data_IF_794505776424
#
_entry.id   IF_794505776424
#
_cell.length_a   1.000
_cell.length_b   1.000
_cell.length_c   1.000
_cell.angle_alpha   90.00
_cell.angle_beta   90.00
_cell.angle_gamma   90.00
#
_symmetry.space_group_name_H-M   'P 1'
#
loop_
_entity.id
_entity.type
_entity.pdbx_description
1 polymer ?
#
# COMPACT_ATOMS: atom_id res chain seq x y z
N UNK A 1 11.49 10.01 2.47
CA UNK A 1 12.04 10.60 1.43
C UNK A 1 11.62 12.07 1.16
N UNK A 2 12.44 12.66 0.63
CA UNK A 2 12.37 13.89 0.95
C UNK A 2 12.37 14.62 -0.25
N UNK A 3 11.98 15.00 -1.44
CA UNK A 3 11.90 15.47 -2.46
C UNK A 3 12.00 17.21 -2.65
N UNK A 4 12.68 18.00 -3.00
CA UNK A 4 12.81 19.42 -3.63
C UNK A 4 13.53 19.42 -5.03
N UNK A 5 12.60 20.56 -5.38
CA UNK A 5 12.96 21.25 -7.34
C UNK A 5 14.19 21.90 -6.95
N UNK A 6 15.05 21.12 -8.34
CA UNK A 6 16.82 21.85 -8.18
C UNK A 6 16.58 23.17 -8.83
N UNK A 7 15.08 23.37 -9.88
CA UNK A 7 14.38 24.62 -11.16
C UNK A 7 14.26 24.99 -10.13
N UNK A 8 13.51 26.65 -10.77
CA UNK A 8 12.83 27.26 -10.66
C UNK A 8 11.73 27.32 -10.88
N UNK A 9 11.17 26.12 -11.26
CA UNK A 9 9.91 25.53 -11.93
C UNK A 9 9.21 24.79 -10.91
N UNK A 10 7.44 24.36 -11.03
CA UNK A 10 6.77 23.23 -10.18
C UNK A 10 7.38 21.96 -10.40
N UNK A 11 7.14 21.20 -9.26
CA UNK A 11 7.35 19.60 -10.02
C UNK A 11 6.27 18.46 -9.42
N UNK A 12 5.92 18.27 -10.32
CA UNK A 12 4.66 17.20 -10.39
C UNK A 12 5.39 15.75 -10.30
N UNK A 13 5.06 15.51 -9.46
CA UNK A 13 5.45 14.50 -8.37
C UNK A 13 4.27 12.91 -7.91
N UNK A 14 4.39 11.87 -8.48
CA UNK A 14 4.07 10.66 -7.62
C UNK A 14 5.41 9.34 -7.23
N UNK A 15 4.88 9.28 -5.86
CA UNK A 15 5.74 8.39 -4.74
C UNK A 15 5.06 7.71 -4.52
N UNK A 16 5.81 6.58 -4.17
CA UNK A 16 5.59 5.28 -2.97
C UNK A 16 6.37 4.50 -2.15
N UNK A 17 6.49 4.60 -1.59
CA UNK A 17 7.07 3.86 -0.66
C UNK A 17 6.35 2.48 -0.57
N UNK A 18 7.30 1.45 -1.50
CA UNK A 18 6.72 0.05 -1.91
C UNK A 18 6.89 -0.97 -1.14
N UNK A 19 6.17 -1.04 0.31
CA UNK A 19 6.60 -1.67 1.25
C UNK A 19 6.33 -3.29 1.07
N UNK A 20 6.96 -4.33 1.14
CA UNK A 20 6.64 -5.57 1.49
C UNK A 20 7.01 -5.70 2.63
N UNK A 21 5.40 -6.26 3.16
CA UNK A 21 5.60 -7.12 4.76
C UNK A 21 5.88 -8.54 4.02
N UNK A 22 6.49 -9.08 4.90
CA UNK A 22 6.84 -10.78 5.35
C UNK A 22 5.22 -10.71 5.98
N UNK A 23 4.91 -12.31 5.45
CA UNK A 23 3.50 -12.64 6.31
C UNK A 23 3.56 -14.37 6.37
N UNK A 24 3.05 -14.67 7.46
CA UNK A 24 3.14 -15.91 7.48
C UNK A 24 1.89 -16.83 6.30
N UNK A 25 0.87 -16.11 5.46
CA UNK A 25 0.51 -16.64 4.72
C UNK A 25 -0.88 -15.56 4.57
N UNK A 26 -0.88 -14.90 3.06
CA UNK A 26 -1.39 -13.65 2.48
C UNK A 26 -2.98 -13.69 2.58
N UNK A 27 -3.23 -15.47 2.38
CA UNK A 27 -4.67 -15.85 2.62
C UNK A 27 -5.19 -15.52 3.68
N UNK A 28 -4.76 -15.67 4.88
CA UNK A 28 -4.94 -15.34 6.60
C UNK A 28 -4.42 -13.60 7.14
N UNK A 29 -3.90 -13.31 6.20
CA UNK A 29 -4.04 -11.26 6.79
C UNK A 29 -5.47 -10.50 6.70
N UNK A 30 -5.34 -9.18 7.31
CA UNK A 30 -5.99 -8.86 6.83
C UNK A 30 -6.16 -7.11 7.11
N UNK A 31 -6.19 -6.55 6.12
CA UNK A 31 -5.67 -4.71 6.38
C UNK A 31 -6.70 -3.88 7.20
N UNK A 32 -7.06 -3.25 8.31
CA UNK A 32 -7.92 -3.23 8.91
C UNK A 32 -7.55 -1.28 8.74
N UNK A 33 -8.67 -0.35 8.64
CA UNK A 33 -8.35 1.03 8.63
C UNK A 33 -8.84 1.37 7.09
N UNK A 34 -9.36 0.28 6.34
CA UNK A 34 -9.87 0.52 5.14
C UNK A 34 -11.45 0.62 4.78
N UNK A 35 -11.80 0.08 5.89
CA UNK A 35 -13.78 0.31 5.86
C UNK A 35 -14.18 1.51 5.66
N UNK A 36 -15.15 1.55 4.55
CA UNK A 36 -16.06 2.47 4.21
C UNK A 36 -15.06 3.34 2.92
N UNK A 37 -13.90 2.98 2.35
CA UNK A 37 -12.99 4.06 1.59
C UNK A 37 -13.71 3.20 0.09
N UNK A 38 -13.15 4.30 -0.61
CA UNK A 38 -13.77 3.89 -2.07
C UNK A 38 -12.06 3.05 -3.03
N UNK A 39 -11.88 2.34 -3.70
CA UNK A 39 -10.67 2.01 -4.24
C UNK A 39 -10.98 1.69 -5.61
N UNK A 40 -10.04 1.46 -6.39
CA UNK A 40 -9.93 0.45 -7.60
C UNK A 40 -9.24 -0.37 -7.69
N UNK A 41 -9.73 -1.50 -8.33
CA UNK A 41 -8.58 -2.65 -8.48
C UNK A 41 -8.53 -3.17 -9.56
N UNK A 42 -7.10 -3.21 -10.19
CA UNK A 42 -6.48 -3.39 -11.64
C UNK A 42 -6.86 -4.65 -12.19
N UNK A 43 -6.99 -5.88 -10.80
CA UNK A 43 -7.53 -7.15 -11.60
C UNK A 43 -8.74 -7.43 -11.61
N UNK A 44 -9.71 -6.37 -11.70
CA UNK A 44 -11.04 -6.43 -11.62
C UNK A 44 -11.41 -5.12 -12.89
N UNK A 45 -10.01 -5.15 -13.92
CA UNK A 45 -10.37 -4.02 -14.90
C UNK A 45 -11.14 -2.43 -14.36
N UNK A 46 -10.38 -2.00 -12.89
CA UNK A 46 -10.31 -0.95 -12.69
C UNK A 46 -11.83 -0.52 -12.13
N UNK A 47 -11.97 -1.60 -11.84
CA UNK A 47 -13.82 -1.00 -11.33
C UNK A 47 -13.98 -0.27 -10.03
N UNK A 48 -14.79 0.35 -9.41
CA UNK A 48 -14.52 1.28 -8.68
C UNK A 48 -15.81 0.58 -7.40
N UNK A 49 -14.94 0.32 -6.51
CA UNK A 49 -15.78 -0.35 -5.09
C UNK A 49 -15.25 0.19 -3.93
N UNK A 50 -16.48 0.66 -2.85
CA UNK A 50 -16.15 0.55 -1.57
C UNK A 50 -16.10 -1.00 -0.93
N UNK A 51 -15.26 -0.33 0.06
CA UNK A 51 -14.30 -1.42 1.10
C UNK A 51 -15.61 -1.63 2.05
N UNK A 52 -15.78 -2.70 2.11
CA UNK A 52 -16.42 -3.17 3.50
C UNK A 52 -15.76 -4.11 4.37
N UNK A 53 -15.99 -3.81 6.01
CA UNK A 53 -15.18 -4.18 6.90
C UNK A 53 -13.30 -4.41 6.19
N UNK A 54 -12.72 -5.13 7.20
CA UNK A 54 -11.48 -5.21 6.73
C UNK A 54 -11.24 -6.21 5.46
N UNK A 55 -10.01 -5.20 5.08
CA UNK A 55 -9.50 -6.16 3.79
C UNK A 55 -8.66 -7.04 3.69
N UNK A 56 -8.96 -8.04 3.26
CA UNK A 56 -8.91 -9.95 2.79
C UNK A 56 -8.02 -9.79 1.19
N UNK A 57 -7.02 -10.73 1.27
CA UNK A 57 -5.91 -11.08 -0.17
C UNK A 57 -6.71 -12.80 -0.62
N UNK A 58 -7.60 -12.74 -1.05
CA UNK A 58 -8.35 -14.32 -1.14
C UNK A 58 -7.58 -14.33 -2.76
N UNK A 59 -6.85 -13.99 -3.41
CA UNK A 59 -6.29 -14.07 -4.33
C UNK A 59 -5.69 -12.57 -5.12
N UNK A 60 -5.32 -12.44 -6.34
CA UNK A 60 -4.26 -11.70 -7.10
C UNK A 60 -5.01 -10.45 -6.88
N UNK A 61 -4.36 -9.01 -6.02
CA UNK A 61 -4.36 -7.99 -5.94
C UNK A 61 -4.04 -7.19 -6.33
N UNK A 62 -4.56 -5.70 -6.61
CA UNK A 62 -3.89 -4.39 -6.98
C UNK A 62 -4.97 -3.67 -6.81
N UNK A 63 -4.89 -3.03 -5.66
CA UNK A 63 -6.34 -2.25 -5.04
C UNK A 63 -5.76 -1.13 -4.69
N UNK A 64 -6.26 0.01 -5.42
CA UNK A 64 -5.47 1.37 -5.14
C UNK A 64 -6.55 2.51 -4.51
N UNK A 65 -6.23 2.65 -3.61
CA UNK A 65 -7.10 3.71 -2.56
C UNK A 65 -6.88 5.07 -2.91
N UNK A 66 -7.56 6.24 -3.35
CA UNK A 66 -6.84 6.99 -4.12
C UNK A 66 -6.81 8.43 -2.56
N UNK A 67 -7.81 7.61 -1.51
CA UNK A 67 -7.57 8.54 -0.30
C UNK A 67 -7.79 7.88 1.09
N UNK A 68 -7.43 7.42 1.77
CA UNK A 68 -7.23 6.34 2.54
C UNK A 68 -6.56 7.39 4.34
N UNK A 69 -6.78 6.71 5.15
CA UNK A 69 -6.46 7.70 6.89
C UNK A 69 -5.31 7.05 6.58
N UNK A 70 -4.36 8.21 7.29
CA UNK A 70 -2.86 7.98 7.96
C UNK A 70 -2.52 6.55 8.57
N UNK A 71 -3.36 6.31 9.36
CA UNK A 71 -3.23 4.77 10.73
C UNK A 71 -4.17 3.84 9.59
N UNK A 72 -3.10 2.77 9.45
CA UNK A 72 -3.68 1.18 9.03
C UNK A 72 -3.37 0.40 10.14
N UNK A 73 -3.61 -1.02 10.01
CA UNK A 73 -2.60 -1.97 10.77
C UNK A 73 -2.62 -3.26 9.60
N UNK A 74 -2.06 -4.09 9.71
CA UNK A 74 -2.13 -5.45 9.49
C UNK A 74 -1.75 -6.77 10.79
N UNK A 75 -2.81 -7.44 10.48
CA UNK A 75 -2.87 -8.88 11.14
C UNK A 75 -2.86 -9.71 10.53
N UNK A 76 -1.68 -10.23 11.07
CA UNK A 76 -1.48 -11.93 10.63
C UNK A 76 -1.26 -12.80 11.86
N UNK A 77 -2.32 -13.39 12.25
CA UNK A 77 -2.75 -14.57 12.62
C UNK A 77 -1.42 -15.56 12.65
N UNK A 78 -1.03 -16.29 11.71
CA UNK A 78 -0.26 -16.86 11.73
C UNK A 78 1.67 -16.68 11.88
N UNK A 79 1.66 -15.51 11.94
CA UNK A 79 2.95 -14.82 13.15
C UNK A 79 2.79 -14.45 14.24
N UNK A 80 1.11 -14.56 14.48
CA UNK A 80 0.83 -13.82 15.68
C UNK A 80 1.09 -12.47 16.12
N UNK A 81 0.87 -11.68 15.45
CA UNK A 81 1.65 -10.21 14.90
C UNK A 81 0.37 -9.13 14.95
N UNK A 82 0.53 -7.86 15.01
CA UNK A 82 0.25 -6.81 14.35
C UNK A 82 1.27 -5.84 14.09
N UNK A 83 0.85 -5.44 12.93
CA UNK A 83 1.83 -4.72 12.59
C UNK A 83 1.10 -2.85 12.02
N UNK A 84 1.13 -2.20 13.10
CA UNK A 84 0.70 -0.82 12.91
C UNK A 84 1.87 0.36 11.48
N UNK A 85 1.27 0.89 11.06
CA UNK A 85 1.05 1.66 9.87
C UNK A 85 1.02 3.18 10.17
N UNK A 86 2.00 3.82 10.18
CA UNK A 86 1.59 5.23 10.52
C UNK A 86 2.24 5.84 9.42
N UNK A 87 1.44 6.29 7.99
CA UNK A 87 1.83 7.41 7.19
C UNK A 87 2.28 8.82 7.87
N UNK A 88 2.87 9.75 6.91
CA UNK A 88 2.81 10.87 7.15
C UNK A 88 3.16 11.93 5.62
N UNK A 89 2.88 12.53 5.24
CA UNK A 89 2.74 13.31 3.49
C UNK A 89 2.61 12.36 2.46
N UNK A 90 1.21 11.57 2.98
CA UNK A 90 0.69 10.53 1.66
C UNK A 90 -0.55 10.78 1.72
N UNK A 91 -1.37 10.33 0.84
CA UNK A 91 -3.03 10.18 1.11
C UNK A 91 -3.80 8.91 0.37
N UNK A 92 -2.77 8.52 -0.63
CA UNK A 92 -3.12 7.61 -1.16
C UNK A 92 -2.62 6.03 -0.84
N UNK A 93 -3.18 4.68 -0.69
CA UNK A 93 -2.51 3.37 -0.48
C UNK A 93 -2.90 2.17 -1.27
N UNK A 94 -2.22 1.41 -2.01
CA UNK A 94 -2.11 0.38 -2.64
C UNK A 94 -1.99 -1.03 -1.70
N UNK A 95 -2.54 -1.62 -2.21
CA UNK A 95 -2.70 -2.72 -1.55
C UNK A 95 -2.28 -3.78 -2.70
N UNK A 96 -0.83 -4.63 -2.62
CA UNK A 96 -0.80 -5.62 -3.74
C UNK A 96 -0.22 -6.80 -3.62
N UNK A 97 -0.54 -7.82 -4.11
CA UNK A 97 -0.11 -9.31 -3.97
C UNK A 97 -0.18 -10.28 -5.59
N UNK A 98 0.83 -10.47 -6.57
CA UNK A 98 0.61 -11.00 -7.07
C UNK A 98 -0.22 -12.51 -7.17
N UNK A 99 -0.70 -12.84 -6.64
CA UNK A 99 -1.21 -14.47 -6.47
C UNK A 99 -0.54 -15.04 -7.54
N UNK A 100 -1.34 -15.77 -8.41
CA UNK A 100 -1.50 -16.40 -9.76
C UNK A 100 -0.08 -16.12 -10.42
N UNK A 101 -0.14 -14.64 -10.63
CA UNK A 101 0.36 -13.95 -11.62
C UNK A 101 2.21 -14.36 -11.42
N UNK A 102 2.38 -14.65 -10.18
CA UNK A 102 3.83 -14.31 -9.45
C UNK A 102 4.40 -16.02 -10.12
N UNK A 103 3.60 -16.76 -10.99
CA UNK A 103 4.64 -17.79 -11.75
C UNK A 103 5.41 -17.21 -12.84
N UNK A 104 4.58 -15.98 -13.02
CA UNK A 104 5.67 -15.00 -14.25
C UNK A 104 6.51 -14.21 -14.09
N UNK A 105 6.70 -14.51 -12.41
CA UNK A 105 8.40 -13.47 -11.99
C UNK A 105 8.86 -14.25 -11.41
N UNK A 106 10.26 -14.15 -12.40
CA UNK A 106 11.45 -14.83 -12.44
C UNK A 106 11.88 -14.78 -10.80
N UNK A 107 11.73 -13.89 -9.90
CA UNK A 107 12.81 -13.52 -8.88
C UNK A 107 11.46 -13.79 -7.31
N UNK A 108 10.50 -14.16 -8.02
CA UNK A 108 9.28 -14.69 -6.82
C UNK A 108 9.27 -16.28 -7.18
N UNK A 109 9.75 -17.37 -5.89
CA UNK A 109 10.11 -18.83 -5.74
C UNK A 109 8.30 -19.31 -6.03
N UNK A 110 8.15 -20.45 -6.33
CA UNK A 110 7.01 -20.62 -5.86
C UNK A 110 6.48 -20.78 -5.50
N UNK A 111 5.26 -20.28 -4.93
CA UNK A 111 4.45 -20.55 -3.41
C UNK A 111 4.98 -19.34 -2.70
N UNK A 112 6.19 -18.45 -3.33
CA UNK A 112 6.21 -17.34 -2.24
C UNK A 112 5.52 -15.74 -2.19
N UNK A 113 3.98 -15.90 -3.32
CA UNK A 113 3.17 -15.22 -3.11
C UNK A 113 2.58 -15.49 -1.91
N UNK A 114 2.60 -16.29 -1.24
CA UNK A 114 2.02 -16.63 0.22
C UNK A 114 2.74 -15.94 1.12
N UNK A 115 3.71 -15.48 0.73
CA UNK A 115 4.30 -15.29 2.00
C UNK A 115 4.92 -13.67 2.38
N UNK A 116 4.25 -12.77 1.21
CA UNK A 116 4.39 -11.48 1.26
C UNK A 116 2.59 -10.45 1.08
N UNK A 117 2.82 -9.42 1.38
CA UNK A 117 2.23 -8.47 1.44
C UNK A 117 2.35 -6.76 0.76
N UNK A 118 1.89 -6.48 -0.25
CA UNK A 118 2.51 -4.78 -0.68
C UNK A 118 1.41 -4.02 0.32
N UNK A 119 1.48 -3.16 1.34
CA UNK A 119 0.91 -2.27 1.83
C UNK A 119 1.98 -0.86 1.62
N UNK A 120 1.60 -0.01 0.34
CA UNK A 120 2.11 1.07 0.26
C UNK A 120 1.59 2.41 0.44
N UNK A 121 2.71 3.71 0.86
CA UNK A 121 1.69 4.68 1.70
C UNK A 121 2.39 5.19 0.09
N UNK A 122 1.69 6.01 0.15
CA UNK A 122 2.11 6.96 -1.88
C UNK A 122 1.25 8.14 -1.92
N UNK A 123 1.70 9.19 -3.18
CA UNK A 123 0.72 9.88 -3.64
C UNK A 123 1.25 9.75 -5.09
N UNK A 124 -0.17 9.31 -5.58
CA UNK A 124 -0.34 8.65 -6.73
C UNK A 124 -2.22 8.68 -7.33
N UNK A 125 -2.46 9.01 -8.68
CA UNK A 125 -3.42 8.84 -9.09
C UNK A 125 -3.80 10.66 -8.71
N UNK A 126 -5.11 10.58 -8.45
CA UNK A 126 -5.67 11.82 -7.59
C UNK A 126 -5.11 12.62 -6.69
N UNK A 127 -3.93 12.28 -6.00
CA UNK A 127 -3.08 12.11 -5.46
C UNK A 127 -1.72 12.58 -5.02
N UNK A 128 -1.61 12.61 -6.92
CA UNK A 128 -0.30 12.92 -7.30
C UNK A 128 -0.29 14.78 -6.54
N UNK A 129 1.23 15.07 -6.23
CA UNK A 129 1.92 16.45 -5.49
C UNK A 129 2.32 17.38 -6.48
N UNK A 130 2.29 18.34 -5.87
CA UNK A 130 3.04 19.18 -6.92
C UNK A 130 3.75 19.97 -5.90
N UNK A 131 5.44 20.02 -5.87
CA UNK A 131 6.30 20.72 -5.25
C UNK A 131 6.81 21.71 -5.59
N UNK A 132 6.46 22.74 -5.23
CA UNK A 132 6.55 24.14 -5.96
C UNK A 132 8.53 24.67 -5.68
N UNK A 133 9.02 25.73 -6.36
CA UNK A 133 10.13 26.23 -6.13
C UNK A 133 10.41 26.53 -4.88
N UNK A 134 11.56 25.92 -4.22
CA UNK A 134 11.74 26.24 -3.14
C UNK A 134 11.00 25.68 -1.82
N UNK A 135 10.27 24.86 -1.89
CA UNK A 135 9.12 23.84 -0.77
C UNK A 135 10.53 22.84 -1.04
N UNK A 136 10.06 21.86 -0.20
CA UNK A 136 9.97 20.41 -0.11
C UNK A 136 8.76 19.54 0.25
N UNK A 137 8.55 18.46 -0.31
CA UNK A 137 7.80 17.45 -0.04
C UNK A 137 8.72 16.53 1.08
N UNK A 138 7.63 15.71 2.00
CA UNK A 138 8.27 14.59 2.38
C UNK A 138 7.04 13.29 2.34
N UNK A 139 7.35 12.15 2.04
CA UNK A 139 6.92 10.87 2.41
C UNK A 139 8.03 9.92 3.23
N UNK A 140 7.08 9.91 4.49
CA UNK A 140 7.06 8.86 5.91
C UNK A 140 6.50 8.30 6.17
N UNK A 141 6.96 6.85 6.82
CA UNK A 141 6.18 5.90 7.76
C UNK A 141 6.46 5.20 8.25
N UNK A 142 5.92 4.98 9.56
CA UNK A 142 6.48 4.72 10.58
C UNK A 142 5.78 3.19 11.03
N UNK A 143 6.55 1.76 11.24
CA UNK A 143 5.92 0.52 11.16
C UNK A 143 6.13 0.45 12.54
N UNK A 144 4.93 -0.12 13.84
CA UNK A 144 5.42 -0.97 14.88
C UNK A 144 4.51 -2.76 15.11
N UNK A 145 5.71 -3.02 15.81
CA UNK A 145 5.17 -4.64 15.37
C UNK A 145 4.83 -4.79 17.43
N UNK A 146 3.98 -5.49 17.23
CA UNK A 146 3.49 -5.99 18.60
C UNK A 146 2.99 -7.30 18.18
N UNK A 147 2.73 -8.40 19.63
CA UNK A 147 1.91 -9.54 19.45
C UNK A 147 0.56 -9.86 19.71
N UNK A 148 -0.08 -10.76 19.10
CA UNK A 148 -1.59 -10.69 19.09
C UNK A 148 -1.75 -12.19 19.74
#
# INVERSE_FOLDING_TARGET
LTTEPLEDQPLPLTEALHTYFAVGDVGQVRVVGLDGYWYRDRTQNDAANIQSGDLTIPAETNAHFDETPDALALIDPVLKRRIDILRRGGASTVVWNAGASAAKMPDVPPGGERTYLCIESANIGRRAVTVEPGERHSLGVRYRVSAV
#
